data_IF_751283170018
#
_entry.id   IF_751283170018
#
_cell.length_a   1.000
_cell.length_b   1.000
_cell.length_c   1.000
_cell.angle_alpha   90.00
_cell.angle_beta   90.00
_cell.angle_gamma   90.00
#
_symmetry.space_group_name_H-M   'P 1'
#
loop_
_entity.id
_entity.type
_entity.pdbx_description
1 polymer ?
#
# COMPACT_ATOMS: atom_id res chain seq x y z
N UNK A 1 64.71 -36.59 8.52
CA UNK A 1 64.84 -38.08 7.70
C UNK A 1 64.83 -37.43 6.34
N UNK A 2 65.29 -37.18 5.60
CA UNK A 2 65.23 -36.59 3.95
C UNK A 2 64.66 -37.73 3.13
N UNK A 3 63.59 -37.45 2.29
CA UNK A 3 64.01 -37.97 0.84
C UNK A 3 62.90 -36.74 -0.14
N UNK A 4 63.84 -35.74 -1.15
CA UNK A 4 64.21 -35.75 -2.04
C UNK A 4 62.67 -35.90 -3.22
N UNK A 5 62.66 -35.29 -4.09
CA UNK A 5 62.85 -34.74 -5.15
C UNK A 5 62.47 -35.34 -6.07
N UNK A 6 61.57 -35.21 -7.08
CA UNK A 6 61.13 -35.67 -8.95
C UNK A 6 60.44 -34.72 -9.10
N UNK A 7 61.32 -34.04 -10.25
CA UNK A 7 60.95 -33.43 -11.62
C UNK A 7 60.65 -34.46 -12.29
N UNK A 8 59.63 -34.03 -13.09
CA UNK A 8 59.34 -34.09 -14.52
C UNK A 8 58.96 -32.91 -15.50
N UNK A 9 59.90 -32.84 -16.32
CA UNK A 9 59.77 -32.03 -17.32
C UNK A 9 58.51 -32.65 -18.49
N UNK A 10 57.75 -31.35 -18.83
CA UNK A 10 56.51 -32.29 -19.90
C UNK A 10 57.09 -30.49 -20.70
N UNK A 11 57.75 -31.10 -21.70
CA UNK A 11 57.72 -30.19 -23.26
C UNK A 11 56.21 -29.50 -23.65
N UNK A 12 57.04 -28.26 -23.94
CA UNK A 12 55.59 -27.21 -24.50
C UNK A 12 55.67 -27.36 -26.01
N UNK A 13 54.71 -28.04 -26.45
CA UNK A 13 54.27 -27.33 -28.25
C UNK A 13 53.70 -26.44 -27.97
N UNK A 14 53.85 -25.56 -29.92
CA UNK A 14 53.66 -24.43 -29.94
C UNK A 14 51.97 -23.85 -30.34
N UNK A 15 51.73 -23.14 -30.19
CA UNK A 15 50.17 -22.05 -31.03
C UNK A 15 49.46 -23.14 -31.87
N UNK A 16 48.02 -22.82 -30.86
CA UNK A 16 47.11 -22.51 -31.31
C UNK A 16 46.35 -21.44 -31.79
N UNK A 17 46.22 -20.50 -32.54
CA UNK A 17 46.23 -19.20 -32.89
C UNK A 17 44.18 -19.29 -32.89
N UNK A 18 44.17 -18.94 -31.71
CA UNK A 18 42.41 -18.40 -31.35
C UNK A 18 42.33 -17.69 -32.04
N UNK A 19 41.85 -17.11 -33.12
CA UNK A 19 41.32 -15.86 -33.59
C UNK A 19 39.99 -15.74 -32.77
N UNK A 20 40.20 -14.44 -31.80
CA UNK A 20 38.56 -13.91 -31.81
C UNK A 20 37.88 -13.12 -32.16
N UNK A 21 36.97 -14.36 -32.84
CA UNK A 21 35.86 -13.64 -33.69
C UNK A 21 34.83 -13.23 -32.47
N UNK A 22 34.92 -11.90 -32.36
CA UNK A 22 34.20 -10.76 -31.29
C UNK A 22 32.92 -11.36 -31.97
N UNK A 23 32.00 -11.87 -31.24
CA UNK A 23 30.81 -12.18 -31.41
C UNK A 23 29.95 -10.41 -29.92
N UNK A 24 30.40 -9.73 -31.12
CA UNK A 24 29.47 -8.46 -30.30
C UNK A 24 28.40 -9.25 -29.87
N UNK A 25 28.29 -9.46 -28.45
CA UNK A 25 26.95 -9.46 -27.45
C UNK A 25 26.64 -8.08 -27.59
N UNK A 26 25.36 -7.83 -28.36
CA UNK A 26 24.15 -6.79 -29.02
C UNK A 26 23.88 -6.77 -27.79
N UNK A 27 24.44 -5.63 -26.66
CA UNK A 27 23.86 -5.72 -25.62
C UNK A 27 22.29 -4.90 -25.52
N UNK A 28 21.46 -6.12 -25.41
CA UNK A 28 19.63 -5.98 -24.94
C UNK A 28 19.49 -5.20 -24.78
N UNK A 29 19.23 -3.88 -24.99
CA UNK A 29 19.30 -2.58 -24.04
C UNK A 29 17.49 -2.53 -23.39
N UNK A 30 17.73 -2.05 -22.03
CA UNK A 30 16.17 -1.87 -21.48
C UNK A 30 15.67 -0.72 -22.04
N UNK A 31 13.90 -1.16 -22.51
CA UNK A 31 13.49 -0.15 -23.18
C UNK A 31 12.53 0.53 -22.46
N UNK A 32 12.25 1.43 -21.86
CA UNK A 32 11.00 2.19 -21.41
C UNK A 32 10.21 2.61 -22.12
N UNK A 33 8.98 1.76 -22.17
CA UNK A 33 7.94 2.20 -22.90
C UNK A 33 6.45 2.74 -22.41
N UNK A 34 6.46 3.94 -22.63
CA UNK A 34 4.65 4.43 -22.69
C UNK A 34 3.69 3.13 -22.83
N UNK A 35 2.62 2.88 -21.96
CA UNK A 35 1.45 2.06 -22.34
C UNK A 35 0.38 2.75 -22.86
N UNK A 36 0.05 2.21 -24.08
CA UNK A 36 -0.97 3.13 -25.19
C UNK A 36 -1.86 1.85 -25.98
N UNK A 37 -1.28 0.54 -25.57
CA UNK A 37 -2.30 -0.83 -26.19
C UNK A 37 -3.11 -1.55 -24.99
N UNK A 38 -3.85 -2.33 -25.26
CA UNK A 38 -4.68 -3.17 -24.22
C UNK A 38 -3.51 -4.08 -24.19
N UNK A 39 -2.89 -4.38 -25.03
CA UNK A 39 -1.73 -5.51 -24.60
C UNK A 39 -0.02 -5.47 -23.78
N UNK A 40 -0.28 -3.92 -23.58
CA UNK A 40 0.15 -3.58 -23.36
C UNK A 40 0.04 -3.19 -21.23
N UNK A 41 -1.04 -2.85 -21.74
CA UNK A 41 -1.92 -2.69 -20.48
C UNK A 41 -1.81 -3.71 -19.44
N UNK A 42 -2.10 -5.62 -20.33
CA UNK A 42 -1.75 -6.73 -19.69
C UNK A 42 -0.82 -6.75 -19.21
N UNK A 43 0.35 -6.99 -20.19
CA UNK A 43 1.78 -6.83 -19.14
C UNK A 43 1.92 -6.09 -18.15
N UNK A 44 1.04 -4.32 -18.11
CA UNK A 44 1.64 -3.75 -16.72
C UNK A 44 0.81 -4.23 -15.43
N UNK A 45 -0.32 -4.79 -15.92
CA UNK A 45 -0.51 -5.85 -15.10
C UNK A 45 -0.30 -6.99 -14.23
N UNK A 46 0.73 -7.74 -15.02
CA UNK A 46 1.70 -8.76 -14.98
C UNK A 46 2.12 -8.75 -14.19
N UNK A 47 3.26 -7.67 -14.39
CA UNK A 47 4.35 -7.16 -13.79
C UNK A 47 4.87 -7.59 -12.22
N UNK A 48 3.69 -7.52 -11.15
CA UNK A 48 4.01 -8.01 -10.28
C UNK A 48 3.83 -9.33 -9.64
N UNK A 49 3.31 -9.84 -10.28
CA UNK A 49 3.50 -11.73 -10.64
C UNK A 49 5.27 -11.96 -11.23
N UNK A 50 5.82 -11.42 -11.62
CA UNK A 50 6.72 -11.11 -11.65
C UNK A 50 8.07 -11.24 -10.86
N UNK A 51 7.79 -10.16 -9.82
CA UNK A 51 8.46 -9.48 -9.20
C UNK A 51 8.66 -10.13 -7.81
N UNK A 52 7.62 -10.82 -7.54
CA UNK A 52 7.01 -11.61 -6.30
C UNK A 52 7.08 -12.80 -6.39
N UNK A 53 7.32 -13.64 -7.58
CA UNK A 53 7.06 -14.98 -8.07
C UNK A 53 7.44 -15.99 -6.94
N UNK A 54 8.43 -15.31 -6.15
CA UNK A 54 9.48 -16.32 -5.20
C UNK A 54 8.96 -15.44 -3.85
N UNK A 55 8.00 -14.40 -3.28
CA UNK A 55 7.70 -13.97 -2.12
C UNK A 55 6.84 -14.44 -1.30
N UNK A 56 7.09 -15.09 -0.02
CA UNK A 56 6.39 -16.00 0.77
C UNK A 56 5.18 -14.63 1.31
N UNK A 57 5.66 -13.61 1.47
CA UNK A 57 4.83 -12.83 2.03
C UNK A 57 3.72 -11.87 1.44
N UNK A 58 4.15 -12.26 0.08
CA UNK A 58 3.08 -10.96 -0.86
C UNK A 58 2.28 -11.50 -0.66
N UNK A 59 1.19 -10.85 -1.00
CA UNK A 59 -0.59 -10.70 -1.15
C UNK A 59 -0.93 -10.34 -2.53
N UNK A 60 -0.98 -10.87 -3.32
CA UNK A 60 -1.78 -10.57 -4.65
C UNK A 60 -2.75 -9.71 -4.43
N UNK A 61 -2.88 -8.43 -5.26
CA UNK A 61 -3.85 -7.77 -5.14
C UNK A 61 -4.95 -8.52 -6.40
N UNK A 62 -6.18 -7.62 -6.18
CA UNK A 62 -7.43 -8.33 -7.06
C UNK A 62 -6.98 -7.26 -8.48
N UNK A 63 -6.62 -7.79 -9.78
CA UNK A 63 -5.95 -7.31 -10.76
C UNK A 63 -7.14 -6.78 -11.35
N UNK A 64 -8.72 -7.31 -11.36
CA UNK A 64 -9.34 -6.37 -11.29
C UNK A 64 -9.44 -5.17 -11.11
N UNK A 65 -9.05 -4.33 -9.74
CA UNK A 65 -9.37 -3.34 -8.67
C UNK A 65 -8.00 -2.88 -9.65
N UNK A 66 -6.86 -3.20 -10.03
CA UNK A 66 -5.88 -2.52 -10.35
C UNK A 66 -6.13 -1.69 -11.86
N UNK A 67 -6.67 -2.45 -12.54
CA UNK A 67 -7.37 -2.17 -14.13
C UNK A 67 -8.50 -1.01 -13.45
N UNK A 68 -9.21 -1.13 -12.63
CA UNK A 68 -10.65 -0.03 -12.73
C UNK A 68 -9.54 1.34 -12.32
N UNK A 69 -8.51 0.75 -11.12
CA UNK A 69 -8.18 2.08 -10.72
C UNK A 69 -7.39 2.91 -11.91
N UNK A 70 -6.81 2.08 -13.04
CA UNK A 70 -6.03 2.54 -14.29
C UNK A 70 -6.79 3.01 -15.42
N UNK A 71 -8.13 2.85 -15.46
CA UNK A 71 -9.15 2.82 -16.64
C UNK A 71 -9.37 4.26 -17.30
N UNK A 72 -9.70 4.06 -18.43
CA UNK A 72 -9.80 5.65 -18.41
C UNK A 72 -11.52 6.62 -18.03
N UNK A 73 -11.73 5.48 -17.66
CA UNK A 73 -13.29 5.74 -17.03
C UNK A 73 -12.92 6.24 -15.45
N UNK A 74 -11.91 6.20 -14.98
CA UNK A 74 -11.26 6.16 -13.96
C UNK A 74 -11.94 7.89 -13.44
N UNK A 75 -12.73 8.22 -12.01
CA UNK A 75 -12.89 9.67 -12.22
C UNK A 75 -11.56 10.50 -11.70
N UNK A 76 -10.45 9.89 -11.50
CA UNK A 76 -9.20 10.84 -11.17
C UNK A 76 -9.22 11.22 -12.26
N UNK A 77 -9.16 11.14 -13.30
CA UNK A 77 -8.98 11.89 -14.87
C UNK A 77 -9.76 12.73 -14.77
N UNK A 78 -10.69 13.13 -13.92
CA UNK A 78 -11.80 14.62 -14.27
C UNK A 78 -10.71 15.56 -13.84
N UNK A 79 -10.05 15.29 -12.57
CA UNK A 79 -9.24 16.34 -11.79
C UNK A 79 -7.48 16.17 -12.05
N UNK A 80 -7.01 14.76 -12.74
CA UNK A 80 -5.77 14.75 -13.25
C UNK A 80 -5.25 13.87 -14.37
N UNK A 81 -4.37 13.86 -14.37
CA UNK A 81 -3.57 13.39 -15.47
C UNK A 81 -2.58 12.35 -14.72
N UNK A 82 -2.22 11.15 -15.85
CA UNK A 82 -1.07 10.02 -15.66
C UNK A 82 -0.77 9.64 -16.82
N UNK A 83 0.85 9.25 -16.54
CA UNK A 83 0.95 8.07 -17.58
C UNK A 83 1.85 6.84 -17.24
N UNK A 84 1.46 5.95 -17.19
CA UNK A 84 1.97 4.26 -17.49
C UNK A 84 3.15 4.37 -18.46
N UNK A 85 4.21 3.58 -17.88
CA UNK A 85 5.25 3.12 -18.22
C UNK A 85 6.20 1.42 -17.78
N UNK A 86 6.20 0.75 -19.06
CA UNK A 86 6.78 -0.62 -18.37
C UNK A 86 8.27 -0.35 -18.98
N UNK A 87 9.15 -0.86 -18.24
CA UNK A 87 10.49 -1.89 -18.32
C UNK A 87 10.40 -2.94 -19.16
N UNK A 88 10.81 -3.12 -19.98
CA UNK A 88 10.76 -3.87 -21.10
C UNK A 88 12.54 -4.50 -21.58
N UNK A 89 12.36 -5.74 -22.37
CA UNK A 89 13.65 -6.28 -22.78
C UNK A 89 13.33 -7.08 -24.43
N UNK A 90 13.63 -6.41 -25.14
CA UNK A 90 13.34 -7.27 -26.36
C UNK A 90 14.45 -7.64 -26.43
N UNK A 91 14.61 -9.13 -27.32
CA UNK A 91 15.36 -9.99 -28.02
C UNK A 91 15.45 -9.50 -29.39
N UNK A 92 16.51 -8.91 -29.55
CA UNK A 92 17.17 -8.66 -31.13
C UNK A 92 16.87 -9.98 -31.77
N UNK A 93 16.33 -10.48 -32.71
CA UNK A 93 16.58 -11.58 -34.11
C UNK A 93 15.28 -11.36 -34.74
N UNK A 94 14.85 -11.16 -36.10
CA UNK A 94 13.90 -11.38 -37.08
C UNK A 94 12.66 -11.05 -36.63
N UNK A 95 12.13 -10.39 -37.94
CA UNK A 95 10.82 -9.37 -38.32
C UNK A 95 9.18 -10.54 -37.67
N UNK A 96 9.76 -12.00 -37.66
CA UNK A 96 8.62 -12.91 -36.92
C UNK A 96 8.62 -12.54 -35.26
N UNK A 97 9.51 -11.93 -34.96
CA UNK A 97 9.90 -11.61 -33.28
C UNK A 97 8.86 -10.39 -32.94
N UNK A 98 8.31 -9.61 -33.75
CA UNK A 98 8.18 -8.01 -33.24
C UNK A 98 6.42 -8.70 -32.53
N UNK A 99 5.95 -9.48 -32.66
CA UNK A 99 4.68 -9.88 -31.77
C UNK A 99 4.45 -11.12 -30.94
N UNK A 100 6.17 -11.25 -29.98
CA UNK A 100 6.35 -12.11 -29.36
C UNK A 100 6.74 -11.15 -27.99
N UNK A 101 6.03 -11.35 -26.57
CA UNK A 101 5.73 -10.81 -25.48
C UNK A 101 7.24 -10.79 -24.98
N UNK A 102 8.12 -9.36 -24.86
CA UNK A 102 9.12 -9.03 -24.27
C UNK A 102 8.81 -9.56 -22.86
N UNK A 103 10.13 -9.57 -22.38
CA UNK A 103 10.75 -9.71 -21.24
C UNK A 103 10.49 -8.65 -20.00
N UNK A 104 9.83 -8.89 -19.50
CA UNK A 104 8.93 -7.59 -18.21
C UNK A 104 10.11 -7.70 -17.42
N UNK A 105 10.67 -6.70 -17.09
CA UNK A 105 11.20 -5.83 -16.29
C UNK A 105 10.92 -5.16 -15.04
N UNK A 106 10.09 -4.30 -15.61
CA UNK A 106 9.13 -3.62 -14.77
C UNK A 106 8.06 -2.64 -15.02
N UNK A 107 7.59 -2.05 -13.83
CA UNK A 107 6.83 -1.01 -13.95
C UNK A 107 6.43 0.65 -13.29
N UNK A 108 6.09 1.67 -13.83
CA UNK A 108 5.47 3.28 -12.87
C UNK A 108 4.64 3.71 -13.40
N UNK A 109 3.87 4.29 -12.90
CA UNK A 109 2.92 5.16 -12.86
C UNK A 109 3.62 6.74 -12.42
N UNK A 110 3.34 8.02 -13.35
CA UNK A 110 3.64 8.95 -13.19
C UNK A 110 2.28 9.56 -13.05
N UNK A 111 1.84 10.65 -12.22
CA UNK A 111 0.43 11.19 -11.91
C UNK A 111 0.56 12.36 -11.67
N UNK A 112 -0.14 13.29 -12.13
CA UNK A 112 -0.34 14.66 -11.62
C UNK A 112 -1.90 15.43 -10.92
N UNK A 113 -2.23 15.27 -10.04
CA UNK A 113 -3.23 15.44 -8.95
C UNK A 113 -3.68 16.68 -8.41
N UNK A 114 -4.39 17.72 -9.60
CA UNK A 114 -4.63 18.97 -9.15
C UNK A 114 -5.03 19.52 -8.18
N UNK A 115 -6.41 18.61 -7.65
CA UNK A 115 -6.51 19.13 -6.23
C UNK A 115 -5.91 19.02 -5.08
N UNK A 116 -4.25 17.78 -5.00
CA UNK A 116 -3.11 17.66 -4.19
C UNK A 116 -2.50 19.19 -4.04
N UNK A 117 -2.34 19.59 -5.62
CA UNK A 117 -1.25 21.07 -5.68
C UNK A 117 -1.82 22.15 -5.74
N UNK A 118 -3.77 22.03 -5.54
CA UNK A 118 -4.20 23.42 -5.43
C UNK A 118 -4.37 23.59 -3.76
N UNK A 119 -4.71 21.95 -2.76
CA UNK A 119 -4.18 22.23 -1.41
C UNK A 119 -3.23 22.48 -0.89
N UNK A 120 -2.00 22.44 -1.64
CA UNK A 120 -0.90 22.27 -1.21
C UNK A 120 -0.05 23.32 -1.28
N UNK A 121 -0.31 24.24 -2.31
CA UNK A 121 -0.24 25.45 -2.95
C UNK A 121 1.46 25.20 -3.75
N UNK A 122 1.57 24.22 -4.15
CA UNK A 122 3.24 23.46 -4.50
C UNK A 122 2.87 22.36 -5.62
N UNK A 123 3.81 22.86 -6.48
CA UNK A 123 3.66 21.77 -8.39
C UNK A 123 4.50 20.64 -8.04
N UNK A 124 3.95 19.95 -7.15
CA UNK A 124 4.52 18.11 -6.95
C UNK A 124 3.49 17.18 -7.87
N UNK A 125 3.76 16.45 -8.44
CA UNK A 125 3.69 15.27 -9.54
C UNK A 125 3.95 13.94 -8.65
N UNK A 126 3.23 13.11 -8.84
CA UNK A 126 3.15 11.83 -8.23
C UNK A 126 4.16 10.58 -8.99
N UNK A 127 4.39 9.70 -8.33
CA UNK A 127 4.82 8.34 -8.87
C UNK A 127 4.43 7.04 -7.83
N UNK A 128 3.64 5.83 -8.58
CA UNK A 128 3.14 5.15 -7.98
C UNK A 128 3.11 3.56 -9.08
N UNK A 129 2.50 3.18 -8.27
CA UNK A 129 2.78 1.42 -9.08
C UNK A 129 3.63 1.09 -9.54
N UNK A 130 5.11 1.63 -8.51
CA UNK A 130 6.32 1.14 -9.18
C UNK A 130 6.57 -0.14 -8.75
N UNK A 131 7.11 -1.04 -10.01
CA UNK A 131 7.83 -2.39 -9.47
C UNK A 131 8.40 -2.23 -10.67
N UNK A 132 9.61 -3.36 -9.84
CA UNK A 132 10.66 -3.93 -10.86
C UNK A 132 11.19 -4.74 -10.46
N UNK A 133 11.93 -6.00 -11.01
CA UNK A 133 13.17 -6.58 -10.54
C UNK A 133 14.46 -6.02 -10.10
N UNK A 134 15.03 -7.01 -8.93
CA UNK A 134 15.97 -6.33 -8.51
C UNK A 134 17.24 -6.06 -9.12
N UNK A 135 16.96 -5.23 -10.10
CA UNK A 135 18.25 -3.99 -11.16
C UNK A 135 17.70 -2.65 -10.95
N UNK A 136 18.97 -2.35 -10.48
CA UNK A 136 19.47 -0.87 -9.85
C UNK A 136 18.83 0.14 -11.32
N UNK A 137 19.42 -0.38 -12.48
CA UNK A 137 19.18 0.21 -13.66
C UNK A 137 18.03 0.28 -14.36
N UNK A 138 17.18 -0.87 -14.17
CA UNK A 138 15.61 -0.76 -14.64
C UNK A 138 14.82 -0.10 -13.14
N UNK A 139 15.14 0.01 -12.38
CA UNK A 139 14.65 1.05 -11.25
C UNK A 139 14.97 2.42 -12.11
N UNK A 140 16.45 2.83 -12.15
CA UNK A 140 16.82 4.32 -12.62
C UNK A 140 15.70 4.26 -13.85
N UNK A 141 15.76 3.59 -14.68
CA UNK A 141 15.23 4.02 -15.65
C UNK A 141 13.65 4.28 -15.89
N UNK A 142 13.00 3.38 -14.57
CA UNK A 142 11.85 4.00 -14.53
C UNK A 142 11.18 5.61 -14.15
N UNK A 143 12.15 5.77 -13.13
CA UNK A 143 12.40 6.68 -12.20
C UNK A 143 12.56 7.89 -12.66
N UNK A 144 13.55 7.69 -13.96
CA UNK A 144 14.03 8.99 -14.44
C UNK A 144 12.69 9.23 -16.09
N UNK A 145 12.28 8.16 -16.12
CA UNK A 145 11.40 8.27 -17.33
C UNK A 145 9.86 8.77 -16.34
N UNK A 146 9.59 8.62 -15.29
CA UNK A 146 8.49 8.97 -14.45
C UNK A 146 8.60 10.95 -14.66
N UNK A 147 10.01 10.92 -13.70
CA UNK A 147 10.79 12.79 -13.81
C UNK A 147 9.86 13.62 -14.87
N UNK A 148 10.81 12.58 -15.85
CA UNK A 148 11.06 13.70 -17.27
C UNK A 148 9.56 13.90 -17.42
N UNK A 149 8.70 13.09 -17.48
CA UNK A 149 6.90 13.08 -17.89
C UNK A 149 6.71 14.07 -16.76
N UNK A 150 6.69 14.23 -15.65
CA UNK A 150 6.66 15.05 -14.84
C UNK A 150 6.87 16.45 -15.15
N UNK A 151 8.26 16.60 -15.27
CA UNK A 151 8.90 18.16 -15.69
C UNK A 151 8.52 18.47 -16.82
N UNK A 152 7.72 17.37 -17.93
CA UNK A 152 7.15 18.17 -19.07
C UNK A 152 5.79 18.12 -18.68
N UNK A 153 4.91 18.32 -17.39
CA UNK A 153 3.33 18.35 -16.94
C UNK A 153 4.07 20.00 -16.08
N UNK A 154 5.11 20.11 -15.97
CA UNK A 154 5.44 21.18 -14.77
C UNK A 154 5.57 21.25 -13.80
N UNK A 155 5.78 20.25 -13.21
CA UNK A 155 6.07 19.97 -11.95
C UNK A 155 7.27 20.64 -11.45
N UNK A 156 7.20 20.24 -10.57
CA UNK A 156 9.27 21.04 -9.79
C UNK A 156 9.52 19.54 -8.60
N UNK A 157 8.96 19.41 -8.16
CA UNK A 157 9.10 18.47 -7.14
C UNK A 157 8.79 16.59 -7.72
N UNK A 158 9.04 15.67 -7.31
CA UNK A 158 8.43 14.21 -7.84
C UNK A 158 8.32 13.68 -5.84
N UNK A 159 6.73 13.22 -5.97
CA UNK A 159 6.97 12.42 -4.34
C UNK A 159 6.18 11.04 -4.78
N UNK A 160 6.98 10.19 -3.58
CA UNK A 160 6.16 8.76 -4.22
C UNK A 160 6.57 7.58 -2.85
N UNK A 161 6.51 6.01 -3.41
CA UNK A 161 5.45 5.97 -3.97
C UNK A 161 3.87 6.17 -3.46
N UNK A 162 3.34 7.01 -4.23
CA UNK A 162 1.60 7.50 -3.91
C UNK A 162 0.73 7.02 -5.39
N UNK A 163 -0.24 5.98 -5.04
CA UNK A 163 -0.89 5.41 -6.18
C UNK A 163 -2.04 6.46 -6.97
N UNK A 164 -1.82 7.71 -7.18
CA UNK A 164 -2.60 9.16 -7.65
C UNK A 164 -3.25 9.57 -6.81
N UNK A 165 -3.23 9.21 -5.72
CA UNK A 165 -3.80 9.56 -4.11
C UNK A 165 -3.14 8.68 -2.60
N UNK A 166 -3.49 9.39 -1.21
CA UNK A 166 -2.84 8.81 -0.49
C UNK A 166 -4.34 7.67 -0.13
N UNK A 167 -5.66 7.96 -0.50
CA UNK A 167 -6.59 7.20 -0.18
C UNK A 167 -6.19 5.50 -1.24
N UNK A 168 -5.53 5.58 -2.37
CA UNK A 168 -4.93 4.26 -2.47
C UNK A 168 -3.91 3.74 -2.32
N UNK A 169 -2.69 3.03 -2.19
CA UNK A 169 -1.74 1.98 -2.01
C UNK A 169 -0.57 3.27 -2.34
N UNK A 170 -0.08 3.60 -0.91
CA UNK A 170 0.57 4.80 -0.97
C UNK A 170 2.02 4.34 0.08
N UNK A 171 3.02 4.39 0.23
CA UNK A 171 4.27 4.40 1.11
C UNK A 171 5.24 2.79 0.60
N UNK A 172 6.37 3.09 0.61
CA UNK A 172 6.95 2.21 0.59
C UNK A 172 7.43 1.29 2.23
N UNK A 173 7.25 0.11 2.43
CA UNK A 173 8.05 -0.38 3.53
C UNK A 173 9.11 -0.11 3.53
N UNK A 174 10.15 -0.13 4.60
CA UNK A 174 11.48 0.30 4.85
C UNK A 174 11.76 -0.68 5.57
N UNK A 175 10.92 -1.07 7.04
CA UNK A 175 11.71 -1.92 8.17
C UNK A 175 10.30 -2.68 8.32
N UNK A 176 10.53 -4.01 8.83
CA UNK A 176 9.91 -5.10 9.24
C UNK A 176 9.13 -6.24 8.12
N UNK A 177 10.03 -6.62 6.74
CA UNK A 177 9.90 -7.02 6.33
C UNK A 177 9.43 -8.82 6.18
N UNK A 178 9.77 -9.45 7.68
CA UNK A 178 9.58 -10.76 7.99
C UNK A 178 7.90 -10.78 8.34
N UNK A 179 7.07 -10.31 7.77
CA UNK A 179 6.04 -10.74 8.01
C UNK A 179 4.96 -9.86 6.83
N UNK A 180 3.78 -10.60 6.35
CA UNK A 180 3.13 -10.47 5.06
C UNK A 180 2.73 -8.77 5.84
N UNK A 181 2.25 -7.91 5.24
CA UNK A 181 1.05 -6.79 4.96
C UNK A 181 -0.26 -7.25 5.07
N UNK A 182 -0.90 -6.42 6.54
CA UNK A 182 -2.16 -6.39 6.62
C UNK A 182 -3.23 -5.65 5.60
N UNK A 183 -4.45 -6.13 5.71
CA UNK A 183 -5.45 -5.67 4.39
C UNK A 183 -4.90 -4.28 4.85
N UNK A 184 -5.27 -3.47 3.03
CA UNK A 184 -4.75 -2.40 2.91
C UNK A 184 -3.41 -1.61 2.74
N UNK A 185 -2.48 -2.39 4.07
CA UNK A 185 -1.05 -2.21 3.67
C UNK A 185 -0.39 -2.23 2.50
N UNK A 186 0.65 -1.35 2.39
CA UNK A 186 1.79 -2.00 0.31
C UNK A 186 2.34 -2.99 1.56
N UNK A 187 3.03 -3.67 0.20
CA UNK A 187 4.23 -4.55 0.43
C UNK A 187 5.01 -4.01 -0.86
N UNK A 188 6.55 -4.07 -0.66
CA UNK A 188 7.34 -4.09 -1.71
C UNK A 188 8.89 -5.02 -0.75
N UNK A 189 9.46 -5.49 -2.25
CA UNK A 189 10.88 -5.74 -1.90
C UNK A 189 11.88 -4.78 -1.25
N UNK A 190 12.41 -5.79 -0.18
CA UNK A 190 13.63 -4.52 0.71
C UNK A 190 14.52 -3.50 -0.28
N UNK A 191 15.01 -3.98 -1.30
CA UNK A 191 15.94 -3.55 -2.50
C UNK A 191 14.81 -2.16 -2.63
N UNK A 192 13.62 -1.88 -2.88
CA UNK A 192 12.80 -0.25 -3.20
C UNK A 192 13.73 0.60 -2.62
N UNK A 193 13.53 0.63 -1.49
CA UNK A 193 13.82 1.82 -0.84
C UNK A 193 15.46 2.34 -1.16
N UNK A 194 16.19 0.74 -1.11
CA UNK A 194 17.71 1.17 -1.32
C UNK A 194 17.82 1.73 -2.63
N UNK A 195 17.07 1.23 -3.59
CA UNK A 195 16.91 1.76 -5.48
C UNK A 195 16.65 3.45 -5.95
N UNK A 196 15.60 3.37 -4.63
CA UNK A 196 15.24 4.86 -4.75
C UNK A 196 16.08 6.10 -4.27
N UNK A 197 16.90 5.05 -2.55
CA UNK A 197 17.68 6.53 -1.98
C UNK A 197 18.97 6.43 -3.06
N UNK A 198 19.47 5.29 -3.68
CA UNK A 198 20.67 5.48 -4.56
C UNK A 198 20.36 6.55 -6.08
N UNK A 199 18.99 6.38 -6.08
CA UNK A 199 18.40 7.20 -7.20
C UNK A 199 18.56 9.04 -6.44
N UNK A 200 18.83 9.36 -5.49
CA UNK A 200 18.91 10.59 -4.81
C UNK A 200 17.55 11.01 -4.17
N UNK A 201 16.52 9.85 -4.03
CA UNK A 201 15.40 10.62 -3.34
C UNK A 201 15.75 10.87 -1.83
N UNK A 202 15.04 11.72 -1.48
CA UNK A 202 15.17 12.22 0.11
C UNK A 202 14.14 11.42 0.57
N UNK A 203 14.26 11.60 2.08
CA UNK A 203 12.75 11.04 3.19
C UNK A 203 11.80 12.68 2.80
N UNK A 204 10.98 12.12 2.43
CA UNK A 204 10.11 13.28 2.63
C UNK A 204 8.78 12.37 4.68
N UNK A 205 8.29 11.37 4.57
CA UNK A 205 7.11 11.30 5.67
C UNK A 205 7.61 9.91 5.51
N UNK A 206 7.69 9.52 6.78
CA UNK A 206 7.75 8.25 8.05
C UNK A 206 6.54 7.52 8.45
N UNK A 207 6.10 6.78 8.26
CA UNK A 207 4.37 6.30 8.97
C UNK A 207 4.81 4.87 9.70
N UNK A 208 3.97 4.50 10.65
CA UNK A 208 4.33 3.28 11.72
C UNK A 208 3.52 2.59 11.76
N UNK A 209 2.83 0.92 11.73
CA UNK A 209 2.43 0.31 11.95
C UNK A 209 2.58 -0.50 13.39
N UNK A 210 2.02 -0.53 13.69
CA UNK A 210 1.88 -0.98 15.52
C UNK A 210 1.27 -2.13 15.63
N UNK A 211 1.88 -3.15 16.02
CA UNK A 211 0.96 -4.36 16.51
C UNK A 211 0.71 -4.00 18.31
N UNK A 212 -0.08 -4.36 18.04
CA UNK A 212 -1.31 -4.44 19.59
C UNK A 212 -2.02 -5.73 19.77
N UNK A 213 -1.25 -7.02 20.56
CA UNK A 213 -1.62 -7.92 21.10
C UNK A 213 -3.02 -7.74 21.87
N UNK A 214 -4.24 -8.77 21.48
CA UNK A 214 -5.51 -8.90 21.98
C UNK A 214 -5.30 -10.24 22.86
N UNK A 215 -4.51 -10.81 22.80
CA UNK A 215 -4.29 -12.30 23.67
C UNK A 215 -4.37 -11.94 24.96
N UNK A 216 -4.01 -10.91 25.55
CA UNK A 216 -3.92 -10.28 26.57
C UNK A 216 -5.13 -9.58 27.02
N UNK A 217 -5.68 -9.43 28.34
CA UNK A 217 -6.91 -8.31 29.36
C UNK A 217 -6.37 -7.47 28.45
N UNK A 218 -7.62 -6.47 28.07
CA UNK A 218 -7.59 -4.53 28.25
C UNK A 218 -6.77 -4.37 29.11
N UNK A 219 -6.08 -2.94 29.25
CA UNK A 219 -5.98 -2.20 30.25
C UNK A 219 -7.20 -1.35 30.64
N UNK A 220 -7.45 -1.62 31.97
CA UNK A 220 -8.37 -1.09 32.89
C UNK A 220 -9.32 -0.18 32.51
N UNK A 221 -7.93 0.82 31.73
CA UNK A 221 -8.76 2.88 31.52
C UNK A 221 -9.33 2.47 30.38
N UNK A 222 -9.42 1.55 29.77
CA UNK A 222 -10.48 1.66 28.39
C UNK A 222 -11.33 1.20 28.46
N UNK A 223 -11.53 0.53 29.40
CA UNK A 223 -13.05 0.07 30.13
C UNK A 223 -13.60 1.49 31.08
N UNK A 224 -12.85 2.13 31.88
CA UNK A 224 -12.89 3.01 32.61
C UNK A 224 -13.46 4.07 31.88
N UNK A 225 -12.77 4.84 30.61
CA UNK A 225 -12.85 5.36 29.96
C UNK A 225 -14.50 5.08 28.52
N UNK A 226 -14.45 4.18 28.90
CA UNK A 226 -15.90 4.12 28.19
C UNK A 226 -17.32 4.44 28.91
N UNK A 227 -17.12 3.73 30.46
CA UNK A 227 -17.99 4.11 31.75
C UNK A 227 -18.10 5.01 31.73
N UNK A 228 -17.17 6.40 31.75
CA UNK A 228 -17.21 8.24 31.93
C UNK A 228 -17.70 8.52 30.40
N UNK A 229 -17.86 7.79 29.52
CA UNK A 229 -18.24 8.36 28.20
C UNK A 229 -19.84 8.39 28.30
N UNK A 230 -20.60 7.19 28.55
CA UNK A 230 -21.75 6.69 28.82
C UNK A 230 -22.18 7.69 30.24
N UNK A 231 -21.42 8.15 30.76
CA UNK A 231 -22.48 8.97 31.89
C UNK A 231 -22.21 10.17 31.71
N UNK A 232 -21.33 10.79 30.56
CA UNK A 232 -21.35 12.46 30.15
C UNK A 232 -22.45 12.20 28.91
N UNK A 233 -23.33 10.90 29.20
CA UNK A 233 -24.22 11.27 27.57
C UNK A 233 -23.71 10.78 26.51
N UNK A 234 -22.84 10.45 26.24
CA UNK A 234 -22.57 9.71 25.07
C UNK A 234 -22.80 8.20 24.99
N UNK A 235 -23.58 7.70 23.45
CA UNK A 235 -24.13 6.34 23.31
C UNK A 235 -23.11 5.94 22.53
N UNK A 236 -23.03 4.95 22.40
CA UNK A 236 -22.23 3.90 21.57
C UNK A 236 -23.12 3.03 20.59
N UNK A 237 -22.55 2.52 19.11
CA UNK A 237 -23.25 1.76 18.35
C UNK A 237 -22.88 1.26 17.47
N UNK A 238 -23.06 -0.51 16.94
CA UNK A 238 -21.95 -0.59 15.53
C UNK A 238 -23.03 0.59 14.55
N UNK A 239 -21.76 -0.03 13.46
CA UNK A 239 -21.83 0.43 12.12
C UNK A 239 -22.98 -0.11 11.34
N UNK A 240 -24.57 1.16 10.80
CA UNK A 240 -25.11 -0.25 9.88
C UNK A 240 -24.97 -0.28 8.73
N UNK A 241 -24.91 -1.88 8.73
CA UNK A 241 -24.20 -2.07 7.33
C UNK A 241 -25.33 -2.66 6.39
N UNK A 242 -26.81 -2.67 6.69
CA UNK A 242 -27.81 -2.74 5.34
C UNK A 242 -28.49 -1.28 5.33
N UNK A 243 -29.23 -1.38 4.17
CA UNK A 243 -30.63 -0.38 3.91
C UNK A 243 -30.14 1.31 4.40
N UNK A 244 -31.18 1.78 3.90
CA UNK A 244 -30.80 3.44 4.02
C UNK A 244 -29.77 3.54 5.30
N UNK A 245 -29.61 3.17 6.29
CA UNK A 245 -28.98 3.25 7.44
C UNK A 245 -27.74 3.12 7.22
N UNK A 246 -26.69 2.28 6.25
CA UNK A 246 -25.71 2.04 5.75
C UNK A 246 -25.61 3.28 5.13
N UNK A 247 -26.36 3.84 4.05
CA UNK A 247 -26.46 5.01 3.35
C UNK A 247 -25.78 6.24 4.14
N UNK A 248 -26.85 6.69 5.21
CA UNK A 248 -26.96 8.02 5.84
C UNK A 248 -25.42 8.11 7.41
N UNK A 249 -24.81 6.24 7.82
CA UNK A 249 -23.69 6.41 8.40
C UNK A 249 -22.66 6.66 7.86
N UNK A 250 -22.71 6.31 6.40
CA UNK A 250 -21.53 6.85 5.66
C UNK A 250 -21.15 8.35 5.26
N UNK A 251 -22.91 8.90 5.07
CA UNK A 251 -22.99 10.38 5.00
C UNK A 251 -22.11 11.09 6.23
N UNK A 252 -22.57 10.31 7.37
CA UNK A 252 -22.00 10.91 8.31
C UNK A 252 -20.34 10.72 8.86
N UNK A 253 -20.37 9.37 8.50
CA UNK A 253 -18.40 9.15 8.20
C UNK A 253 -17.95 10.17 7.52
N UNK A 254 -18.34 10.20 6.01
CA UNK A 254 -17.73 11.76 5.32
C UNK A 254 -17.49 12.81 6.04
N UNK A 255 -18.39 13.39 6.39
CA UNK A 255 -18.50 14.89 7.26
C UNK A 255 -17.31 15.04 8.52
N UNK A 256 -17.50 13.81 8.81
CA UNK A 256 -16.57 13.58 10.37
C UNK A 256 -15.27 13.14 9.56
N UNK A 257 -14.99 12.40 9.22
CA UNK A 257 -13.87 12.30 8.08
C UNK A 257 -12.62 13.23 7.33
N UNK A 258 -14.02 14.03 6.75
CA UNK A 258 -13.25 14.99 6.34
C UNK A 258 -13.02 16.50 7.23
N UNK A 259 -13.74 16.24 8.32
CA UNK A 259 -13.31 17.72 8.95
C UNK A 259 -12.03 17.30 9.71
N UNK A 260 -11.94 15.95 9.95
CA UNK A 260 -11.03 15.24 10.70
C UNK A 260 -9.83 15.69 10.19
N UNK A 261 -9.59 14.92 9.15
CA UNK A 261 -8.49 14.27 8.41
C UNK A 261 -8.14 15.64 7.06
N UNK A 262 -9.13 16.69 7.30
CA UNK A 262 -8.29 17.83 6.18
C UNK A 262 -7.33 18.47 6.04
N UNK A 263 -6.55 18.28 7.18
CA UNK A 263 -5.34 18.27 7.37
C UNK A 263 -3.95 17.35 7.43
N UNK A 264 -4.63 16.29 6.74
CA UNK A 264 -3.16 15.37 6.76
C UNK A 264 -2.86 15.38 5.75
N UNK A 265 -0.90 15.10 5.85
CA UNK A 265 0.23 15.58 4.77
C UNK A 265 -0.79 14.67 3.63
N UNK A 266 -0.13 15.12 2.56
CA UNK A 266 -0.67 15.23 1.03
C UNK A 266 -1.85 13.94 0.70
N UNK A 267 -2.85 14.51 1.83
CA UNK A 267 -4.19 13.74 1.60
C UNK A 267 -5.03 14.68 0.61
N UNK A 268 -5.24 14.10 -0.35
CA UNK A 268 -6.40 14.76 -1.53
C UNK A 268 -7.70 15.04 -1.53
N UNK A 269 -8.23 16.08 -1.33
CA UNK A 269 -9.68 16.13 -1.02
C UNK A 269 -10.72 15.74 -1.58
N UNK A 270 -11.91 14.40 -1.26
CA UNK A 270 -12.84 13.63 -1.96
C UNK A 270 -14.39 14.30 -2.21
N UNK A 271 -15.01 13.98 -3.26
CA UNK A 271 -16.32 14.34 -2.94
C UNK A 271 -16.96 13.85 -2.25
N UNK A 272 -18.48 13.71 -1.93
CA UNK A 272 -19.32 12.54 -0.91
C UNK A 272 -19.77 11.41 -1.81
N UNK A 273 -19.52 11.67 -3.39
CA UNK A 273 -20.04 10.71 -4.18
C UNK A 273 -18.92 9.61 -4.41
N UNK A 274 -17.91 9.97 -4.52
CA UNK A 274 -16.68 9.28 -4.36
C UNK A 274 -16.39 8.56 -3.31
N UNK A 275 -16.87 9.03 -1.89
CA UNK A 275 -16.51 8.32 -0.72
C UNK A 275 -17.38 7.69 -0.30
N UNK A 276 -18.54 7.55 -0.64
CA UNK A 276 -19.95 6.63 -0.81
C UNK A 276 -19.74 5.69 -1.53
N UNK A 277 -19.03 5.73 -3.14
CA UNK A 277 -18.91 4.54 -3.75
C UNK A 277 -17.72 3.57 -3.38
N UNK A 278 -16.65 4.24 -2.74
CA UNK A 278 -16.10 3.24 -2.09
C UNK A 278 -15.98 2.62 -0.82
N UNK A 279 -17.12 3.27 0.15
CA UNK A 279 -17.93 2.85 1.03
C UNK A 279 -18.62 1.80 0.55
N UNK A 280 -19.11 1.97 -0.88
CA UNK A 280 -20.24 0.70 -0.96
C UNK A 280 -19.38 -0.60 -1.45
N UNK A 281 -17.96 -0.32 -2.01
CA UNK A 281 -17.18 -1.61 -2.65
C UNK A 281 -16.70 -2.01 -1.03
N UNK A 282 -16.60 -1.52 -0.38
CA UNK A 282 -15.82 -2.49 1.17
C UNK A 282 -17.14 -2.68 1.95
N UNK A 283 -18.62 -2.20 2.08
CA UNK A 283 -19.55 -2.73 2.53
C UNK A 283 -19.88 -4.28 3.10
N UNK A 284 -19.17 -4.85 2.47
CA UNK A 284 -19.22 -6.86 2.24
C UNK A 284 -17.95 -7.15 3.39
N UNK A 285 -17.32 -6.38 3.11
CA UNK A 285 -16.25 -6.51 4.25
C UNK A 285 -16.43 -5.96 5.62
N UNK A 286 -16.97 -4.92 5.93
CA UNK A 286 -17.05 -4.28 7.20
C UNK A 286 -17.48 -5.61 8.26
N UNK A 287 -17.50 -5.53 9.08
CA UNK A 287 -17.62 -6.56 10.43
C UNK A 287 -18.29 -5.31 11.14
N UNK A 288 -19.47 -5.06 11.57
CA UNK A 288 -20.17 -4.09 12.49
C UNK A 288 -19.19 -4.15 14.21
N UNK A 289 -19.09 -5.11 14.66
CA UNK A 289 -18.55 -6.12 15.82
C UNK A 289 -17.40 -4.76 16.27
N UNK A 290 -16.49 -4.85 15.01
CA UNK A 290 -15.51 -4.14 15.21
C UNK A 290 -15.38 -2.49 14.82
N UNK A 291 -16.43 -1.77 14.16
CA UNK A 291 -16.61 -1.03 13.66
C UNK A 291 -17.67 0.07 14.57
N UNK A 292 -17.29 0.25 15.71
CA UNK A 292 -18.10 1.13 16.86
C UNK A 292 -17.81 2.51 16.48
N UNK A 293 -19.07 3.20 16.39
CA UNK A 293 -19.44 5.03 16.20
C UNK A 293 -19.78 5.22 17.96
N UNK A 294 -19.69 6.64 17.77
CA UNK A 294 -20.07 7.45 19.06
C UNK A 294 -21.25 8.17 18.62
N UNK A 295 -22.22 8.33 19.19
CA UNK A 295 -22.95 9.63 19.17
C UNK A 295 -23.29 9.79 20.17
N UNK A 296 -23.56 11.93 20.46
CA UNK A 296 -24.10 12.65 21.29
C UNK A 296 -25.31 13.24 20.57
N UNK A 297 -26.35 13.16 21.77
CA UNK A 297 -27.80 14.11 20.94
C UNK A 297 -28.07 13.46 19.51
N UNK A 298 -27.63 11.71 18.79
CA UNK A 298 -28.47 11.95 17.99
C UNK A 298 -27.27 11.98 16.54
N UNK A 299 -26.18 12.52 16.91
CA UNK A 299 -25.29 13.11 16.10
C UNK A 299 -24.03 12.41 16.10
N UNK A 300 -23.18 11.79 15.23
CA UNK A 300 -21.83 11.40 15.30
C UNK A 300 -20.94 12.06 15.53
N UNK A 301 -20.29 11.60 16.20
CA UNK A 301 -19.38 12.67 16.91
C UNK A 301 -18.06 11.87 17.06
N UNK A 302 -17.65 10.80 16.81
CA UNK A 302 -16.70 9.89 16.72
C UNK A 302 -16.84 8.25 16.05
N UNK A 303 -15.96 7.37 15.39
CA UNK A 303 -15.94 6.28 15.40
C UNK A 303 -14.48 6.02 15.60
N UNK A 304 -14.26 4.21 15.21
CA UNK A 304 -13.46 3.61 15.04
C UNK A 304 -14.03 2.70 14.12
N UNK A 305 -12.70 2.71 13.06
CA UNK A 305 -12.95 1.92 11.82
C UNK A 305 -11.75 0.73 11.69
N UNK A 306 -12.47 -0.67 12.20
CA UNK A 306 -11.74 -1.80 12.09
C UNK A 306 -12.24 -2.62 10.96
N UNK A 307 -11.01 -3.35 10.23
CA UNK A 307 -11.30 -4.41 9.14
C UNK A 307 -10.86 -5.73 10.13
N UNK A 308 -11.28 -6.82 9.66
CA UNK A 308 -10.93 -8.30 9.88
C UNK A 308 -9.32 -8.09 8.75
N UNK A 309 -8.44 -9.04 8.82
CA UNK A 309 -7.25 -8.83 7.62
C UNK A 309 -8.24 -9.83 6.54
N UNK A 310 -8.30 -9.19 5.92
CA UNK A 310 -8.71 -10.17 4.63
C UNK A 310 -7.41 -10.44 3.99
N UNK A 311 -6.25 -10.09 3.72
CA UNK A 311 -5.52 -10.58 3.42
C UNK A 311 -5.10 -12.16 3.36
N UNK A 312 -5.61 -12.72 4.31
CA UNK A 312 -5.64 -14.02 5.00
C UNK A 312 -6.36 -14.94 3.91
N UNK A 313 -7.59 -14.73 3.50
CA UNK A 313 -7.81 -15.30 2.59
C UNK A 313 -8.01 -14.56 1.10
N UNK A 314 -7.37 -13.53 1.00
CA UNK A 314 -6.60 -13.06 -0.38
C UNK A 314 -5.54 -13.87 -0.88
N UNK A 315 -4.62 -14.00 -0.13
CA UNK A 315 -3.64 -15.08 -0.53
C UNK A 315 -3.73 -16.34 -0.72
N UNK A 316 -4.76 -16.68 -0.83
CA UNK A 316 -5.13 -17.81 -1.14
C UNK A 316 -5.68 -18.32 -2.61
N UNK A 317 -6.39 -17.30 -2.97
CA UNK A 317 -6.60 -16.96 -4.45
C UNK A 317 -6.24 -16.52 -5.64
N UNK A 318 -5.04 -16.34 -4.80
CA UNK A 318 -3.40 -15.10 -5.76
C UNK A 318 -4.25 -14.85 -6.44
N UNK A 319 -4.92 -13.19 -6.19
CA UNK A 319 -5.76 -12.42 -6.93
C UNK A 319 -6.84 -12.70 -7.77
N UNK A 320 -7.09 -14.31 -8.03
CA UNK A 320 -8.48 -14.40 -8.85
C UNK A 320 -9.48 -14.55 -8.13
N UNK A 321 -10.25 -13.88 -8.40
CA UNK A 321 -11.85 -13.65 -7.45
C UNK A 321 -12.72 -14.78 -8.91
N UNK A 322 -12.55 -15.85 -9.00
CA UNK A 322 -13.47 -16.60 -10.05
C UNK A 322 -14.01 -17.43 -9.14
N UNK A 323 -15.12 -18.51 -9.57
CA UNK A 323 -15.95 -19.27 -8.73
C UNK A 323 -15.22 -20.26 -7.18
N UNK A 324 -13.82 -21.04 -8.14
CA UNK A 324 -13.51 -21.99 -7.17
C UNK A 324 -12.15 -20.59 -6.20
N UNK A 325 -11.91 -19.40 -6.68
CA UNK A 325 -11.93 -18.48 -6.05
C UNK A 325 -12.48 -18.04 -4.44
N UNK A 326 -13.67 -17.96 -5.13
CA UNK A 326 -14.35 -17.44 -3.82
C UNK A 326 -15.15 -18.89 -2.71
N UNK A 327 -15.10 -19.68 -3.29
CA UNK A 327 -15.12 -21.05 -2.50
C UNK A 327 -13.36 -21.03 -1.75
N UNK A 328 -12.82 -20.58 -2.07
CA UNK A 328 -11.15 -20.90 -1.39
C UNK A 328 -11.33 -19.41 -0.09
N UNK A 329 -11.78 -18.50 -0.71
CA UNK A 329 -11.59 -17.17 0.23
C UNK A 329 -13.06 -17.53 1.69
N UNK A 330 -14.12 -18.44 0.89
CA UNK A 330 -15.43 -18.46 2.18
C UNK A 330 -14.82 -19.29 3.05
N UNK A 331 -13.93 -19.86 2.35
CA UNK A 331 -13.69 -21.20 3.25
C UNK A 331 -12.40 -20.60 4.03
N UNK A 332 -11.22 -20.14 3.50
CA UNK A 332 -10.05 -19.47 4.43
C UNK A 332 -10.11 -17.89 4.76
N UNK A 333 -11.42 -17.16 5.16
CA UNK A 333 -12.15 -15.94 5.67
C UNK A 333 -12.42 -16.73 7.30
N UNK A 334 -12.51 -17.88 7.39
CA UNK A 334 -13.23 -18.66 8.83
C UNK A 334 -11.24 -18.89 9.97
N UNK A 335 -10.42 -18.68 9.43
CA UNK A 335 -9.39 -18.44 10.13
C UNK A 335 -8.55 -16.72 9.82
N UNK A 336 -9.59 -16.10 9.63
CA UNK A 336 -9.25 -14.73 10.53
C UNK A 336 -9.24 -14.59 11.78
N UNK A 337 -8.07 -14.19 12.59
CA UNK A 337 -7.93 -14.56 13.82
C UNK A 337 -6.95 -12.64 14.16
N UNK A 338 -7.13 -12.17 13.29
CA UNK A 338 -6.55 -10.68 13.26
C UNK A 338 -7.03 -9.58 12.57
N UNK A 339 -7.06 -8.17 13.04
CA UNK A 339 -7.57 -7.13 12.07
C UNK A 339 -7.06 -5.90 12.08
N UNK A 340 -7.28 -4.53 11.37
CA UNK A 340 -6.19 -4.01 11.15
C UNK A 340 -7.25 -2.48 11.64
N UNK A 341 -7.25 -1.52 12.49
CA UNK A 341 -8.09 -0.18 12.57
C UNK A 341 -7.36 0.48 11.62
N UNK A 342 -7.81 1.04 10.86
CA UNK A 342 -7.88 2.15 9.68
C UNK A 342 -7.58 3.17 9.72
N UNK A 343 -8.58 3.94 11.32
CA UNK A 343 -8.51 5.10 11.69
C UNK A 343 -9.69 5.08 12.58
N UNK A 344 -8.88 6.23 13.59
CA UNK A 344 -9.57 6.51 14.78
C UNK A 344 -10.15 8.01 14.60
N UNK A 345 -10.86 8.43 15.02
CA UNK A 345 -11.83 9.71 15.21
C UNK A 345 -12.48 9.93 16.24
N UNK A 346 -12.48 11.47 16.64
CA UNK A 346 -13.92 11.99 17.84
C UNK A 346 -13.54 13.00 17.87
N UNK A 347 -14.10 14.18 17.77
CA UNK A 347 -14.45 15.56 17.82
C UNK A 347 -13.68 15.91 19.01
N UNK A 348 -12.66 17.37 18.49
CA UNK A 348 -12.20 17.47 20.10
C UNK A 348 -12.69 18.06 20.96
N UNK A 349 -14.17 18.50 20.85
CA UNK A 349 -14.50 18.77 22.23
C UNK A 349 -15.06 17.80 22.76
N UNK A 350 -15.49 16.27 22.60
CA UNK A 350 -15.62 15.22 22.71
C UNK A 350 -14.06 14.75 23.75
N UNK A 351 -12.74 14.91 23.42
CA UNK A 351 -12.02 14.10 23.77
C UNK A 351 -12.14 13.99 25.59
N UNK A 352 -12.41 15.11 25.97
CA UNK A 352 -12.53 15.19 27.92
C UNK A 352 -13.76 14.11 28.01
N UNK A 353 -14.91 13.91 27.18
CA UNK A 353 -15.52 13.14 27.47
C UNK A 353 -15.35 11.70 27.49
N UNK A 354 -13.98 11.31 27.28
CA UNK A 354 -12.83 10.08 26.91
C UNK A 354 -13.32 8.89 25.75
N UNK A 355 -14.46 9.69 24.55
CA UNK A 355 -14.53 8.99 23.76
C UNK A 355 -13.89 8.20 23.03
N UNK A 356 -12.51 8.64 22.84
CA UNK A 356 -11.53 7.76 22.04
C UNK A 356 -10.94 6.55 22.69
N UNK A 357 -11.05 6.81 24.05
CA UNK A 357 -11.19 5.29 25.14
C UNK A 357 -11.92 4.46 24.89
N UNK A 358 -13.26 4.93 25.00
CA UNK A 358 -14.26 4.19 24.35
C UNK A 358 -14.80 3.81 23.46
N UNK A 359 -14.17 4.16 22.26
CA UNK A 359 -14.14 3.76 21.05
C UNK A 359 -13.64 2.34 20.92
N UNK A 360 -12.17 2.43 21.18
CA UNK A 360 -10.99 1.83 21.26
C UNK A 360 -11.53 0.67 22.22
N UNK A 361 -12.03 0.41 23.24
CA UNK A 361 -12.67 -0.33 24.08
C UNK A 361 -13.35 -1.38 23.30
N UNK A 362 -14.56 -0.45 22.61
CA UNK A 362 -15.61 -1.60 21.83
C UNK A 362 -14.73 -2.21 20.86
N UNK A 363 -14.34 -1.68 20.23
CA UNK A 363 -13.69 -2.10 18.81
C UNK A 363 -12.34 -3.12 19.16
N UNK A 364 -11.39 -3.22 20.22
CA UNK A 364 -11.04 -4.21 20.77
C UNK A 364 -11.93 -5.30 21.19
N UNK A 365 -12.71 -4.82 22.10
CA UNK A 365 -13.98 -6.33 22.41
C UNK A 365 -14.76 -6.56 21.46
N UNK A 366 -14.77 -6.29 20.31
CA UNK A 366 -15.43 -6.35 19.23
C UNK A 366 -14.54 -7.92 18.64
N UNK A 367 -13.18 -7.81 18.48
CA UNK A 367 -12.34 -8.52 18.16
C UNK A 367 -12.14 -9.67 18.87
N UNK A 368 -11.80 -8.89 20.61
CA UNK A 368 -11.98 -10.53 21.56
C UNK A 368 -12.80 -11.34 21.79
N UNK A 369 -14.06 -10.63 21.79
CA UNK A 369 -15.29 -11.34 21.72
C UNK A 369 -15.88 -12.28 20.55
N UNK A 370 -15.28 -12.36 19.37
CA UNK A 370 -15.51 -13.38 18.34
C UNK A 370 -15.76 -14.67 18.70
N UNK A 371 -16.42 -15.59 17.97
CA UNK A 371 -16.52 -16.97 18.35
C UNK A 371 -15.39 -17.65 17.51
N UNK A 372 -14.02 -16.78 17.02
CA UNK A 372 -12.94 -17.03 16.74
C UNK A 372 -11.84 -15.74 17.39
N UNK A 373 -11.84 -15.86 18.63
CA UNK A 373 -10.70 -14.32 19.41
C UNK A 373 -10.33 -13.81 17.94
N UNK A 374 -9.50 -12.66 17.82
CA UNK A 374 -8.37 -11.91 17.10
C UNK A 374 -7.39 -11.98 18.06
N UNK A 375 -6.33 -12.57 17.64
CA UNK A 375 -4.90 -12.53 18.34
C UNK A 375 -4.29 -11.36 18.46
N UNK A 376 -4.43 -10.39 17.05
CA UNK A 376 -3.70 -9.30 17.89
C UNK A 376 -4.44 -8.21 16.56
N UNK A 377 -4.46 -6.85 16.42
CA UNK A 377 -4.89 -5.31 16.10
C UNK A 377 -3.54 -4.69 15.44
N UNK A 378 -3.75 -4.32 14.22
CA UNK A 378 -2.54 -3.62 13.51
C UNK A 378 -3.42 -2.07 13.89
N UNK A 379 -2.28 -1.58 14.29
CA UNK A 379 -2.71 -0.01 14.00
C UNK A 379 -1.89 1.02 13.13
N UNK A 380 -2.70 1.55 12.01
CA UNK A 380 -2.08 1.79 10.54
C UNK A 380 -2.10 2.84 9.87
N UNK A 381 -2.08 3.56 9.34
CA UNK A 381 -1.00 4.22 9.37
C UNK A 381 -0.64 5.35 10.30
N UNK A 382 -0.12 5.88 11.00
CA UNK A 382 0.47 6.61 12.30
C UNK A 382 1.54 7.44 11.98
N UNK A 383 1.56 8.68 10.79
CA UNK A 383 2.46 8.94 10.70
C UNK A 383 3.52 9.58 11.96
N UNK A 384 5.22 9.66 11.40
CA UNK A 384 5.79 9.87 12.20
C UNK A 384 5.53 11.31 13.42
N UNK A 385 4.82 12.04 12.63
CA UNK A 385 4.57 13.65 13.68
C UNK A 385 3.29 13.40 14.48
N UNK A 386 2.12 12.57 14.23
CA UNK A 386 1.39 12.36 14.99
C UNK A 386 1.51 11.73 16.55
N UNK A 387 2.68 12.84 17.05
CA UNK A 387 2.83 12.18 18.86
C UNK A 387 1.29 12.02 19.45
N UNK A 388 0.69 12.65 19.22
CA UNK A 388 -0.57 12.06 20.20
C UNK A 388 -1.67 10.79 19.87
N UNK A 389 -1.54 10.48 19.00
CA UNK A 389 -1.60 9.02 18.30
C UNK A 389 -0.82 8.03 18.75
N UNK A 390 0.36 8.11 18.72
CA UNK A 390 1.62 7.26 18.77
C UNK A 390 1.43 7.16 20.26
N UNK A 391 1.79 8.50 20.99
CA UNK A 391 1.65 8.06 22.47
C UNK A 391 0.62 7.43 23.33
N UNK A 392 -0.66 7.62 22.83
CA UNK A 392 -1.65 6.78 23.50
C UNK A 392 -1.68 5.08 22.53
N UNK A 393 -0.80 4.89 21.91
CA UNK A 393 -0.71 3.79 21.34
C UNK A 393 0.28 2.76 21.88
N UNK A 394 1.19 3.58 21.90
CA UNK A 394 2.29 3.21 22.80
C UNK A 394 2.47 2.85 24.55
N UNK A 395 1.69 4.05 25.07
CA UNK A 395 1.41 3.71 26.52
C UNK A 395 0.50 2.42 26.29
N UNK A 396 -0.93 2.28 25.58
CA UNK A 396 -1.56 0.94 25.70
C UNK A 396 -0.94 -0.72 25.42
N UNK A 397 0.36 -0.36 24.88
CA UNK A 397 1.12 -1.54 25.25
C UNK A 397 1.12 -1.67 23.34
N UNK A 398 0.96 -0.93 22.89
CA UNK A 398 1.15 -1.24 21.17
C UNK A 398 2.65 -1.05 20.84
N UNK A 399 3.59 -1.60 20.00
CA UNK A 399 4.67 -1.76 19.60
C UNK A 399 4.69 -1.55 17.70
N UNK A 400 5.84 -0.53 17.57
CA UNK A 400 6.27 -0.80 16.25
C UNK A 400 6.77 -1.56 15.68
N UNK A 401 6.22 -2.49 14.41
CA UNK A 401 6.84 -3.96 13.82
C UNK A 401 6.92 -3.27 12.65
N UNK A 402 6.53 -2.26 11.97
CA UNK A 402 6.19 -1.81 10.61
C UNK A 402 6.64 -0.51 10.63
N UNK A 403 7.84 0.13 9.95
CA UNK A 403 7.87 1.40 9.21
C UNK A 403 7.99 1.95 8.07
N UNK A 404 7.10 2.73 7.30
CA UNK A 404 6.68 3.14 6.13
C UNK A 404 7.39 4.29 5.34
N UNK A 405 7.38 4.69 4.23
CA UNK A 405 8.12 5.71 3.78
C UNK A 405 7.47 6.12 2.66
N UNK A 406 7.58 7.87 2.51
CA UNK A 406 7.44 7.85 1.29
C UNK A 406 8.57 9.22 0.84
N UNK A 407 9.00 9.19 -0.21
CA UNK A 407 10.26 10.16 -0.64
C UNK A 407 9.62 10.80 -1.59
N UNK A 408 10.85 12.70 -1.55
CA UNK A 408 10.90 13.21 -2.74
C UNK A 408 11.83 13.41 -3.21
N UNK A 409 11.53 14.04 -4.67
CA UNK A 409 13.20 14.31 -5.12
C UNK A 409 12.73 15.83 -6.31
N UNK A 410 13.57 16.87 -5.72
CA UNK A 410 13.60 17.68 -6.52
C UNK A 410 13.50 17.45 -8.49
N UNK A 411 13.03 18.74 -9.16
CA UNK A 411 12.93 18.22 -10.64
C UNK A 411 13.51 19.46 -11.30
N UNK A 412 14.82 19.68 -10.97
CA UNK A 412 15.10 20.72 -11.51
C UNK A 412 15.66 20.33 -12.90
#
# INVERSE_FOLDING_TARGET
MHYEQGKRDVTVNPSVDINPTATTDSAIAIQIIPVTTAVEQEWFLDIPAVVYANDPNWVPPLRSSIAKQLAPTNPFLQYGRLQQFLAVKRTESGERRQQAKPLLLGRIVAAVNDRLIDREGHKVGLFGYFECVPDFTVAKALLDAACEWLRGQGMITARGPIDLSTHNNCLFLVDGFDSPPMMMMPYNPPYYPQFVEQDGWQKAKDAYAYNFPLDKPLSPEFEKGYRIALRSGVTFRPLRTKGDGFEQDCISLYNLFTKAFSNNWSSTPRTQEEFLEEAKNLQSLVDPDVFPIAEYNGEMIGFWMGLPDYNIPLKHINGKLNWLGMLKFLWYRRQIDQGRVIAICSLPEFRRKMVPLGLIYLGMQGGIQKGKPYKRAELSWVYEDNYPSRKLIEASGGKIYKTYRIYEKALT
#
